data_IF_540882231520
#
_entry.id   IF_540882231520
#
_cell.length_a   1.000
_cell.length_b   1.000
_cell.length_c   1.000
_cell.angle_alpha   90.00
_cell.angle_beta   90.00
_cell.angle_gamma   90.00
#
_symmetry.space_group_name_H-M   'P 1'
#
loop_
_entity.id
_entity.type
_entity.pdbx_description
1 polymer ?
#
# COMPACT_ATOMS: atom_id res chain seq x y z
N UNK A 1 -45.11 11.99 27.73
CA UNK A 1 -44.95 12.41 26.55
C UNK A 1 -43.78 12.82 25.47
N UNK A 2 -44.04 11.87 24.42
CA UNK A 2 -42.37 11.94 23.91
C UNK A 2 -42.40 12.52 22.75
N UNK A 3 -40.82 12.42 22.36
CA UNK A 3 -40.52 12.58 20.62
C UNK A 3 -39.61 11.53 20.56
N UNK A 4 -39.82 10.94 19.58
CA UNK A 4 -38.61 9.82 19.03
C UNK A 4 -38.13 10.81 17.86
N UNK A 5 -37.05 10.64 17.69
CA UNK A 5 -35.61 11.67 17.17
C UNK A 5 -35.19 10.66 16.27
N UNK A 6 -35.47 9.78 14.93
CA UNK A 6 -34.71 8.86 14.27
C UNK A 6 -33.94 9.92 13.57
N UNK A 7 -32.65 9.79 13.83
CA UNK A 7 -31.00 9.57 13.07
C UNK A 7 -30.82 8.79 12.38
N UNK A 8 -31.01 8.84 11.40
CA UNK A 8 -29.96 7.92 10.18
C UNK A 8 -28.44 8.51 10.26
N UNK A 9 -28.17 8.11 10.75
CA UNK A 9 -26.58 7.43 11.23
C UNK A 9 -25.55 7.18 9.94
N UNK A 10 -24.94 7.64 9.24
CA UNK A 10 -24.14 7.35 7.88
C UNK A 10 -22.57 6.93 9.17
N UNK A 11 -22.87 5.58 8.88
CA UNK A 11 -21.85 4.74 9.70
C UNK A 11 -20.63 5.36 8.84
N UNK A 12 -19.57 5.78 8.94
CA UNK A 12 -18.16 5.98 9.11
C UNK A 12 -17.46 5.06 9.88
N UNK A 13 -17.48 4.04 9.85
CA UNK A 13 -16.71 3.35 10.55
C UNK A 13 -15.49 3.27 10.62
N UNK A 14 -14.55 4.36 11.79
CA UNK A 14 -13.35 4.31 12.18
C UNK A 14 -13.42 2.73 13.14
N UNK A 15 -12.57 2.20 12.87
CA UNK A 15 -12.32 1.35 13.70
C UNK A 15 -10.85 1.98 14.88
N UNK A 16 -11.39 2.60 15.82
CA UNK A 16 -10.10 3.04 17.04
C UNK A 16 -9.61 1.90 17.43
N UNK A 17 -8.48 1.83 17.68
CA UNK A 17 -8.06 0.74 18.51
C UNK A 17 -6.22 1.09 18.47
N UNK A 18 -6.00 1.52 19.59
CA UNK A 18 -4.70 1.09 20.81
C UNK A 18 -4.04 1.65 20.56
N UNK A 19 -3.16 2.37 21.15
CA UNK A 19 -1.66 3.86 21.15
C UNK A 19 -0.81 2.44 21.77
N UNK A 20 0.15 2.34 20.55
CA UNK A 20 1.64 2.01 20.27
C UNK A 20 2.33 2.65 18.77
N UNK A 21 2.53 3.46 18.79
CA UNK A 21 3.41 3.85 17.69
C UNK A 21 2.58 3.82 16.25
N UNK A 22 1.13 4.83 16.53
CA UNK A 22 0.01 4.47 15.45
C UNK A 22 0.08 5.19 14.24
N UNK A 23 0.56 5.01 13.47
CA UNK A 23 0.61 5.79 12.31
C UNK A 23 -0.93 5.07 11.40
N UNK A 24 -1.86 4.89 10.52
CA UNK A 24 -2.98 4.34 10.68
C UNK A 24 -2.52 3.74 9.48
N UNK A 25 -2.52 2.74 8.60
CA UNK A 25 -2.61 1.96 7.33
C UNK A 25 -4.43 2.98 6.62
N UNK A 26 -4.01 3.79 6.32
CA UNK A 26 -4.96 4.28 4.80
C UNK A 26 -5.38 3.46 4.25
N UNK A 27 -6.29 2.59 4.00
CA UNK A 27 -7.40 2.10 3.40
C UNK A 27 -8.41 3.10 2.08
N UNK A 28 -8.06 3.14 1.09
CA UNK A 28 -8.88 3.97 0.14
C UNK A 28 -10.07 2.87 0.05
N UNK A 29 -10.97 2.97 -0.09
CA UNK A 29 -11.94 2.12 -0.46
C UNK A 29 -13.04 3.55 -1.20
N UNK A 30 -13.46 3.39 -2.30
CA UNK A 30 -13.90 3.87 -3.17
C UNK A 30 -14.88 2.76 -3.84
N UNK A 31 -16.21 3.01 -3.92
CA UNK A 31 -17.38 2.50 -4.81
C UNK A 31 -17.91 2.18 -5.99
N UNK A 32 -17.46 0.95 -6.49
CA UNK A 32 -17.43 0.85 -8.34
C UNK A 32 -18.18 1.28 -9.23
N UNK A 33 -19.23 2.47 -8.19
CA UNK A 33 -20.62 2.82 -8.70
C UNK A 33 -20.53 4.13 -9.62
N UNK A 34 -19.70 4.87 -9.49
CA UNK A 34 -19.61 6.15 -10.27
C UNK A 34 -18.84 6.42 -11.38
N UNK A 35 -18.26 5.21 -12.08
CA UNK A 35 -17.68 5.09 -13.62
C UNK A 35 -18.37 4.83 -14.90
N UNK A 36 -19.64 4.56 -15.10
CA UNK A 36 -20.31 4.17 -15.73
C UNK A 36 -20.89 4.78 -16.92
N UNK A 37 -20.32 6.21 -17.02
CA UNK A 37 -21.21 7.41 -17.88
C UNK A 37 -19.77 8.39 -18.46
N UNK A 38 -18.97 8.19 -19.03
CA UNK A 38 -18.62 8.62 -19.90
C UNK A 38 -17.73 7.82 -21.22
N UNK A 39 -18.41 7.16 -22.20
CA UNK A 39 -17.57 6.09 -23.22
C UNK A 39 -17.82 7.59 -24.32
N UNK A 40 -16.45 7.87 -24.53
CA UNK A 40 -15.94 8.83 -25.87
C UNK A 40 -14.72 8.68 -26.29
N UNK A 41 -14.11 7.54 -26.88
CA UNK A 41 -12.78 7.30 -27.06
C UNK A 41 -12.23 5.38 -26.56
N UNK A 42 -12.56 4.61 -27.39
CA UNK A 42 -11.91 3.22 -27.20
C UNK A 42 -10.66 2.76 -26.66
N UNK A 43 -10.30 3.31 -26.09
CA UNK A 43 -8.96 2.75 -24.99
C UNK A 43 -9.54 1.33 -24.36
N UNK A 44 -9.01 0.31 -25.23
CA UNK A 44 -9.44 -0.98 -24.48
C UNK A 44 -9.12 -0.68 -22.62
N UNK A 45 -9.86 -0.16 -21.71
CA UNK A 45 -9.97 -0.27 -20.43
C UNK A 45 -9.49 -2.10 -19.81
N UNK A 46 -8.19 -2.04 -19.72
CA UNK A 46 -7.71 -2.77 -19.39
C UNK A 46 -8.50 -3.22 -17.33
N UNK A 47 -9.39 -4.92 -17.74
CA UNK A 47 -10.21 -4.93 -16.73
C UNK A 47 -9.53 -5.97 -15.62
N UNK A 48 -8.40 -6.15 -16.23
CA UNK A 48 -7.38 -6.96 -14.98
C UNK A 48 -7.60 -6.83 -13.54
N UNK A 49 -8.16 -7.37 -12.84
CA UNK A 49 -7.97 -6.90 -11.38
C UNK A 49 -6.09 -7.33 -10.76
N UNK A 50 -6.23 -6.63 -9.53
CA UNK A 50 -4.80 -6.88 -8.83
C UNK A 50 -4.44 -7.90 -8.44
N UNK A 51 -5.35 -9.18 -8.17
CA UNK A 51 -5.07 -10.57 -8.16
C UNK A 51 -4.87 -10.97 -9.55
N UNK A 52 -4.73 -10.48 -10.60
CA UNK A 52 -4.59 -11.23 -12.00
C UNK A 52 -2.91 -10.76 -11.95
N UNK A 53 -2.81 -9.56 -11.50
CA UNK A 53 -1.32 -8.72 -11.88
C UNK A 53 -0.45 -8.80 -10.82
N UNK A 54 -0.60 -9.11 -9.22
CA UNK A 54 0.07 -8.93 -8.45
C UNK A 54 1.06 -10.04 -8.37
N UNK A 55 2.24 -9.70 -7.64
CA UNK A 55 3.13 -10.83 -7.27
C UNK A 55 2.53 -11.38 -5.96
N UNK A 56 2.31 -12.68 -5.21
CA UNK A 56 1.64 -13.06 -4.49
C UNK A 56 3.39 -13.44 -3.04
N UNK A 57 4.29 -13.40 -3.97
CA UNK A 57 5.84 -13.86 -3.33
C UNK A 57 5.65 -12.02 -1.88
N UNK A 58 5.34 -12.75 -1.02
CA UNK A 58 5.42 -11.87 0.05
C UNK A 58 6.42 -11.65 1.47
N UNK A 59 7.54 -10.86 1.51
CA UNK A 59 8.44 -10.79 2.46
C UNK A 59 7.73 -9.75 3.25
N UNK A 60 7.88 -10.55 4.15
CA UNK A 60 7.30 -9.91 6.04
C UNK A 60 7.75 -9.79 6.82
N UNK A 61 7.82 -8.68 7.69
CA UNK A 61 8.52 -8.97 9.26
C UNK A 61 7.65 -8.33 10.43
N UNK A 62 8.25 -8.68 11.51
CA UNK A 62 6.59 -8.22 12.40
C UNK A 62 7.10 -7.05 13.20
N UNK A 63 6.30 -6.50 13.80
CA UNK A 63 6.66 -4.66 14.23
C UNK A 63 8.07 -4.92 14.86
N UNK A 64 8.73 -5.58 15.87
CA UNK A 64 9.37 -5.54 16.60
C UNK A 64 10.79 -6.31 16.13
N UNK A 65 10.28 -6.57 14.77
CA UNK A 65 11.78 -6.90 14.22
C UNK A 65 12.67 -6.00 13.86
N UNK A 66 14.11 -6.63 13.49
CA UNK A 66 14.66 -5.12 13.24
C UNK A 66 15.62 -4.87 11.98
N UNK A 67 15.56 -3.65 12.26
CA UNK A 67 15.99 -3.19 10.68
C UNK A 67 17.57 -4.13 10.20
N UNK A 68 18.04 -4.81 10.67
CA UNK A 68 19.06 -5.22 10.15
C UNK A 68 18.75 -6.47 9.76
N UNK A 69 17.14 -7.18 10.11
CA UNK A 69 16.58 -8.58 9.40
C UNK A 69 15.64 -8.00 8.25
N UNK A 70 15.19 -7.23 8.06
CA UNK A 70 14.67 -6.33 7.07
C UNK A 70 15.58 -6.19 6.27
N UNK A 71 16.76 -5.51 6.37
CA UNK A 71 17.93 -5.12 5.18
C UNK A 71 18.33 -6.31 4.49
N UNK A 72 18.42 -7.63 5.51
CA UNK A 72 18.80 -9.18 5.33
C UNK A 72 17.44 -10.01 4.23
N UNK A 73 16.17 -9.47 4.70
CA UNK A 73 15.08 -9.98 3.85
C UNK A 73 15.48 -9.31 2.13
N UNK A 74 15.41 -7.70 2.52
CA UNK A 74 15.59 -6.95 1.03
C UNK A 74 16.70 -7.43 0.45
N UNK A 75 17.98 -7.82 0.77
CA UNK A 75 19.10 -8.58 0.25
C UNK A 75 18.99 -9.69 -0.60
N UNK A 76 18.03 -10.24 0.08
CA UNK A 76 18.14 -12.09 -0.20
C UNK A 76 17.00 -12.43 -1.06
N UNK A 77 16.02 -11.59 -1.50
CA UNK A 77 14.89 -11.27 -2.17
C UNK A 77 15.17 -10.53 -3.52
N UNK A 78 15.86 -9.58 -2.91
CA UNK A 78 16.44 -8.72 -4.51
C UNK A 78 15.06 -7.95 -4.56
N UNK A 79 14.73 -7.07 -2.98
CA UNK A 79 13.26 -5.93 -3.40
C UNK A 79 14.31 -5.42 -2.28
N UNK A 80 13.54 -3.91 -2.67
CA UNK A 80 13.72 -2.61 -1.97
C UNK A 80 12.84 -2.03 -0.66
N UNK A 81 11.76 -3.59 -0.29
CA UNK A 81 10.46 -3.39 0.79
C UNK A 81 10.42 -4.24 1.49
N UNK A 82 9.58 -4.63 2.53
CA UNK A 82 9.17 -5.39 3.46
C UNK A 82 8.35 -4.95 4.16
N UNK A 83 6.82 -6.01 4.02
CA UNK A 83 5.27 -5.61 4.81
C UNK A 83 5.49 -5.79 5.92
N UNK A 84 5.33 -4.82 6.89
CA UNK A 84 4.94 -4.99 8.51
C UNK A 84 3.71 -5.83 8.62
N UNK A 85 4.07 -6.98 9.01
CA UNK A 85 2.79 -7.61 9.51
C UNK A 85 2.60 -7.66 11.31
N UNK A 86 1.57 -7.78 11.73
CA UNK A 86 1.26 -8.12 13.00
C UNK A 86 1.13 -9.29 13.33
N UNK A 87 1.16 -10.08 14.64
CA UNK A 87 0.76 -11.41 15.21
C UNK A 87 -0.26 -11.88 14.50
N UNK A 88 -1.45 -11.53 13.99
CA UNK A 88 -2.84 -11.67 13.42
C UNK A 88 -2.91 -11.51 12.08
N UNK A 89 -1.68 -11.02 11.50
CA UNK A 89 -2.02 -11.09 9.95
C UNK A 89 -2.14 -9.78 9.45
N UNK A 90 -2.40 -8.65 10.01
CA UNK A 90 -2.92 -7.34 9.81
C UNK A 90 -1.41 -7.06 9.39
N UNK A 91 -1.68 -6.11 7.80
CA UNK A 91 -0.86 -5.12 7.98
C UNK A 91 -0.58 -3.66 8.72
N UNK A 92 0.19 -3.56 9.45
CA UNK A 92 0.79 -2.26 9.96
C UNK A 92 1.50 -1.28 9.20
N UNK A 93 2.49 -1.85 8.41
CA UNK A 93 3.14 -0.56 7.50
C UNK A 93 4.20 -1.44 6.29
N UNK A 94 4.76 -0.56 5.72
CA UNK A 94 5.83 -0.82 5.17
C UNK A 94 7.51 -0.53 5.77
N UNK A 95 8.10 -0.79 5.52
CA UNK A 95 9.78 -0.44 6.03
C UNK A 95 10.62 -0.26 4.13
N UNK A 96 10.89 0.43 3.62
CA UNK A 96 11.67 0.29 2.34
C UNK A 96 13.00 0.69 2.70
N UNK A 97 14.25 0.15 2.18
CA UNK A 97 15.26 0.52 1.89
C UNK A 97 15.53 2.36 2.01
N UNK A 98 15.16 2.83 1.63
CA UNK A 98 15.21 4.58 1.91
C UNK A 98 14.64 4.81 3.21
N UNK A 99 13.90 4.02 3.82
CA UNK A 99 13.07 4.23 4.99
C UNK A 99 14.74 4.27 6.30
N UNK A 100 15.25 2.91 6.18
CA UNK A 100 16.19 2.85 6.72
C UNK A 100 18.01 3.37 6.18
N UNK A 101 17.40 3.79 5.16
CA UNK A 101 18.74 4.76 5.02
C UNK A 101 19.04 6.30 5.60
N UNK A 102 17.54 6.95 5.13
CA UNK A 102 17.20 8.41 5.83
C UNK A 102 16.85 8.48 7.46
N UNK A 103 15.78 7.41 7.51
CA UNK A 103 15.25 7.13 9.26
C UNK A 103 15.87 6.71 9.91
N UNK A 104 17.26 5.82 9.97
CA UNK A 104 17.84 5.28 10.71
C UNK A 104 19.55 5.41 10.40
N UNK A 105 19.89 5.29 9.17
CA UNK A 105 21.39 5.44 9.15
C UNK A 105 22.03 6.78 9.04
N UNK A 106 20.88 7.83 9.09
CA UNK A 106 21.11 9.63 8.69
C UNK A 106 21.00 9.54 9.64
N UNK A 107 20.45 9.18 10.98
CA UNK A 107 19.80 9.83 12.44
C UNK A 107 20.47 8.89 13.35
N UNK A 108 21.56 7.84 12.93
CA UNK A 108 22.49 7.16 13.59
C UNK A 108 21.87 6.41 14.44
N UNK A 109 20.86 5.79 14.08
CA UNK A 109 19.95 4.78 14.63
C UNK A 109 21.13 3.15 14.44
N UNK A 110 20.97 2.13 15.92
CA UNK A 110 21.76 1.13 15.36
C UNK A 110 21.04 0.18 14.54
N UNK A 111 21.12 -0.11 13.47
CA UNK A 111 20.35 -1.51 13.05
C UNK A 111 19.59 -2.45 13.72
N UNK A 112 20.59 -3.06 14.19
CA UNK A 112 20.67 -4.19 15.09
C UNK A 112 19.94 -4.16 16.13
N UNK A 113 19.25 -2.88 17.14
CA UNK A 113 18.70 -2.67 17.82
C UNK A 113 17.74 -1.96 17.63
N UNK A 114 17.39 -1.07 16.19
CA UNK A 114 16.20 -0.45 16.08
C UNK A 114 15.21 -1.38 15.70
N UNK A 115 14.09 -1.29 16.39
CA UNK A 115 12.78 -2.15 15.33
C UNK A 115 11.92 -1.76 14.34
N UNK A 116 11.37 -2.14 13.38
CA UNK A 116 10.80 -1.52 12.13
C UNK A 116 9.79 -0.74 12.40
N UNK A 117 9.14 -1.05 13.36
CA UNK A 117 7.95 0.18 13.86
C UNK A 117 8.39 1.54 14.14
N UNK A 118 10.05 1.84 14.60
CA UNK A 118 10.23 2.91 14.66
C UNK A 118 10.45 4.11 13.07
N UNK A 119 10.77 3.46 12.29
CA UNK A 119 11.11 3.80 11.31
C UNK A 119 9.96 3.54 9.63
N UNK A 120 9.04 2.49 10.07
CA UNK A 120 8.47 2.37 8.63
C UNK A 120 7.28 3.29 8.61
N UNK A 121 6.60 3.23 7.14
CA UNK A 121 5.68 4.25 6.81
C UNK A 121 4.75 3.52 7.08
N UNK A 122 3.25 4.51 6.54
CA UNK A 122 1.96 3.68 6.76
C UNK A 122 2.15 3.68 5.01
N UNK A 123 1.53 2.40 5.06
CA UNK A 123 1.45 1.24 3.75
C UNK A 123 -0.13 2.27 3.17
N UNK A 124 -0.14 2.69 2.01
CA UNK A 124 -1.25 2.70 0.73
C UNK A 124 -1.25 1.82 0.13
N UNK A 125 -2.59 1.08 0.52
CA UNK A 125 -3.07 0.00 -0.07
C UNK A 125 -4.21 0.02 -1.20
N UNK A 126 -4.13 -1.28 -1.13
CA UNK A 126 -5.22 -1.57 -2.63
C UNK A 126 -6.15 -2.64 -2.94
N UNK A 127 -7.46 -3.26 -3.08
CA UNK A 127 -8.04 -4.23 -2.97
C UNK A 127 -7.60 -4.82 -3.91
N UNK A 128 -7.64 -6.63 -3.76
CA UNK A 128 -7.35 -7.65 -4.69
C UNK A 128 -8.33 -7.25 -5.88
N UNK A 129 -9.39 -7.23 -5.84
CA UNK A 129 -10.26 -7.14 -6.92
C UNK A 129 -10.14 -5.32 -7.61
N UNK A 130 -9.51 -4.66 -7.30
CA UNK A 130 -9.37 -3.16 -7.50
C UNK A 130 -9.34 -3.75 -9.44
N UNK A 131 -8.96 -2.45 -9.96
CA UNK A 131 -8.48 -2.48 -11.28
C UNK A 131 -7.08 -2.27 -11.39
N UNK A 132 -6.58 -2.52 -12.77
CA UNK A 132 -5.36 -1.57 -12.82
C UNK A 132 -5.37 -0.11 -12.84
N UNK A 133 -6.17 0.73 -13.44
CA UNK A 133 -6.80 1.93 -13.49
C UNK A 133 -6.73 2.28 -12.26
N UNK A 134 -7.25 1.64 -11.11
CA UNK A 134 -7.33 2.17 -9.64
C UNK A 134 -6.07 2.41 -9.31
N UNK A 135 -5.04 1.02 -9.82
CA UNK A 135 -3.94 0.98 -8.98
C UNK A 135 -3.09 2.19 -9.58
N UNK A 136 -2.87 2.23 -11.10
CA UNK A 136 -2.06 3.42 -11.80
C UNK A 136 -2.71 4.94 -10.67
N UNK A 137 -3.75 5.15 -10.54
CA UNK A 137 -4.23 6.71 -9.87
C UNK A 137 -3.63 6.76 -8.87
N UNK A 138 -3.90 5.53 -7.54
CA UNK A 138 -3.39 5.55 -6.44
C UNK A 138 -1.95 5.79 -6.56
N UNK A 139 -0.97 5.62 -7.29
CA UNK A 139 0.71 5.11 -7.27
C UNK A 139 1.00 6.77 -7.91
N UNK A 140 0.30 7.49 -8.92
CA UNK A 140 0.29 8.87 -8.90
C UNK A 140 0.01 9.89 -8.13
N UNK A 141 -1.33 9.35 -7.32
CA UNK A 141 -1.51 10.53 -6.06
C UNK A 141 -0.65 10.58 -5.31
N UNK A 142 -0.17 9.25 -4.50
CA UNK A 142 0.85 9.36 -3.33
C UNK A 142 1.97 9.77 -3.75
N UNK A 143 2.47 9.56 -5.01
CA UNK A 143 4.00 9.59 -5.31
C UNK A 143 4.67 8.31 -5.29
N UNK A 144 4.02 6.86 -5.15
CA UNK A 144 4.12 5.54 -4.68
C UNK A 144 4.51 4.74 -5.91
N UNK A 145 5.50 4.02 -6.10
CA UNK A 145 5.69 2.87 -7.39
C UNK A 145 5.08 1.25 -6.39
N UNK A 146 4.82 0.81 -5.66
CA UNK A 146 4.60 0.07 -4.87
C UNK A 146 2.93 0.15 -4.17
N UNK A 147 2.08 -1.14 -4.43
CA UNK A 147 0.94 -1.42 -3.56
C UNK A 147 0.49 -2.50 -3.00
N UNK A 148 0.93 -2.85 -1.92
CA UNK A 148 0.31 -3.66 -1.17
C UNK A 148 -1.10 -3.89 -1.36
N UNK A 149 -1.15 -5.31 -1.85
CA UNK A 149 -2.77 -5.75 -2.24
C UNK A 149 -3.53 -6.13 -0.75
N UNK A 150 -4.89 -6.07 -0.67
CA UNK A 150 -5.19 -6.52 0.53
C UNK A 150 -6.63 -7.00 0.00
N UNK A 151 -6.79 -8.50 0.98
CA UNK A 151 -8.48 -9.09 0.88
C UNK A 151 -8.34 -9.43 2.64
N UNK A 152 -9.57 -9.23 2.97
CA UNK A 152 -10.12 -8.78 4.39
C UNK A 152 -9.03 -8.34 4.97
N UNK A 153 -8.46 -7.14 4.96
CA UNK A 153 -7.59 -6.78 5.63
C UNK A 153 -6.23 -7.11 5.88
N UNK A 154 -5.51 -8.42 5.27
CA UNK A 154 -4.34 -9.12 5.46
C UNK A 154 -3.71 -8.83 3.77
N UNK A 155 -2.48 -8.59 3.81
CA UNK A 155 -1.81 -8.54 2.40
C UNK A 155 -2.09 -10.00 2.03
N UNK A 156 -2.39 -10.06 0.55
CA UNK A 156 -2.39 -11.59 -0.35
C UNK A 156 -1.37 -11.13 -1.60
N UNK A 157 -0.82 -10.51 -1.70
CA UNK A 157 0.33 -9.62 -2.84
C UNK A 157 0.75 -8.15 -2.43
N UNK A 158 1.88 -7.88 -3.81
CA UNK A 158 2.19 -6.69 -3.73
C UNK A 158 2.13 -6.22 -5.75
N UNK A 159 1.76 -4.95 -5.46
CA UNK A 159 1.62 -4.58 -7.24
C UNK A 159 2.85 -3.40 -7.07
N UNK A 160 3.90 -3.62 -8.54
CA UNK A 160 4.46 -2.44 -8.53
C UNK A 160 4.48 -2.37 -9.51
N UNK A 161 4.94 -0.92 -10.42
CA UNK A 161 4.97 -0.09 -11.40
C UNK A 161 5.41 -0.51 -12.76
N UNK A 162 6.47 -1.54 -12.63
CA UNK A 162 6.73 -2.67 -13.06
C UNK A 162 5.81 -3.67 -13.89
N UNK A 163 4.91 -4.14 -12.61
CA UNK A 163 3.58 -5.50 -12.80
C UNK A 163 3.08 -4.45 -13.61
N UNK A 164 2.74 -3.36 -13.76
CA UNK A 164 1.72 -2.74 -14.43
C UNK A 164 2.01 -1.66 -15.56
N UNK A 165 3.15 -2.19 -15.93
CA UNK A 165 3.94 -1.49 -17.25
C UNK A 165 3.75 -2.87 -18.05
N UNK A 166 3.79 -3.50 -17.78
CA UNK A 166 3.31 -4.95 -18.76
C UNK A 166 1.72 -5.02 -19.35
N UNK A 167 1.11 -3.98 -18.71
CA UNK A 167 -0.07 -3.47 -19.52
C UNK A 167 -0.18 -3.23 -20.87
N UNK A 168 -0.39 -3.61 -21.87
CA UNK A 168 -0.55 -2.75 -23.11
C UNK A 168 -1.31 -1.03 -22.95
N UNK A 169 -1.61 -0.42 -21.77
CA UNK A 169 -2.37 0.47 -22.19
C UNK A 169 -1.55 1.62 -21.06
N UNK A 170 -0.85 1.50 -20.68
CA UNK A 170 0.06 2.24 -19.25
C UNK A 170 0.96 3.17 -19.71
N UNK A 171 1.62 2.86 -21.07
CA UNK A 171 2.59 3.87 -20.98
C UNK A 171 2.62 5.32 -21.05
N UNK A 172 0.93 6.26 -21.32
CA UNK A 172 0.95 7.43 -21.47
C UNK A 172 1.44 7.61 -19.52
N UNK A 173 0.70 7.20 -18.55
CA UNK A 173 0.21 7.11 -17.25
C UNK A 173 1.57 6.85 -16.29
N UNK A 174 2.49 5.56 -17.16
CA UNK A 174 3.79 5.18 -16.36
C UNK A 174 4.86 6.28 -16.85
N UNK A 175 4.93 6.84 -18.06
CA UNK A 175 6.13 8.04 -17.55
C UNK A 175 5.49 9.35 -17.21
N UNK A 176 4.20 9.46 -16.75
CA UNK A 176 4.31 10.42 -15.66
C UNK A 176 4.74 10.28 -14.28
N UNK A 177 4.50 9.04 -13.73
CA UNK A 177 5.14 8.20 -12.77
C UNK A 177 6.33 7.93 -12.63
N UNK A 178 6.69 7.72 -13.73
CA UNK A 178 8.48 7.47 -13.02
C UNK A 178 9.22 9.06 -13.99
N UNK A 179 8.78 10.06 -13.62
CA UNK A 179 9.17 11.19 -14.04
C UNK A 179 9.02 12.23 -12.70
N UNK A 180 8.22 11.09 -11.31
CA UNK A 180 8.22 12.03 -10.73
C UNK A 180 9.65 11.46 -9.40
N UNK A 181 9.85 12.29 -8.90
CA UNK A 181 11.23 12.06 -7.59
C UNK A 181 10.81 10.80 -7.48
N UNK A 182 12.26 9.97 -6.60
CA UNK A 182 11.97 8.90 -5.76
C UNK A 182 11.45 9.26 -5.10
N UNK A 183 10.27 8.69 -4.12
CA UNK A 183 9.86 8.06 -3.40
C UNK A 183 10.14 9.39 -1.59
N UNK A 184 9.40 9.91 -1.10
CA UNK A 184 9.38 10.73 -0.21
C UNK A 184 8.79 10.42 1.53
#
# INVERSE_FOLDING_TARGET
>A
MGFFGTLLGFGAGYVTGMKLGDKPVRMVRKTTQQLRGQAGGASRIDIRTMREVMSSSLETITPDGTLAEAAKQMSRADIGDVLVVDATGLLRGIVTDRDIAIRAVAEGLDPRDTPVVDVMSSAVTISATASVAEAMQIMRRHDIRRLPVLEDGQPVGIVSLGDLSASSEAGPLLADISAAPPDR
#
